data_IF_093841491670
#
_entry.id   IF_093841491670
#
_cell.length_a   1.000
_cell.length_b   1.000
_cell.length_c   1.000
_cell.angle_alpha   90.00
_cell.angle_beta   90.00
_cell.angle_gamma   90.00
#
_symmetry.space_group_name_H-M   'P 1'
#
loop_
_entity.id
_entity.type
_entity.pdbx_description
1 polymer ?
#
# COMPACT_ATOMS: atom_id res chain seq x y z
N UNK A 1 -5.97 -23.97 -8.18
CA UNK A 1 -5.13 -23.72 -6.36
C UNK A 1 -5.05 -22.23 -6.14
N UNK A 2 -5.57 -21.25 -5.18
CA UNK A 2 -5.41 -19.91 -4.97
C UNK A 2 -4.48 -19.67 -4.13
N UNK A 3 -3.32 -19.11 -5.36
CA UNK A 3 -1.97 -18.48 -4.78
C UNK A 3 -2.11 -17.61 -3.85
N UNK A 4 -1.20 -18.16 -2.59
CA UNK A 4 -1.28 -17.51 -1.28
C UNK A 4 -0.32 -15.91 -1.80
N UNK A 5 -0.73 -14.94 -1.60
CA UNK A 5 0.10 -13.30 -1.77
C UNK A 5 1.69 -13.98 -1.53
N UNK A 6 2.34 -13.89 -2.42
CA UNK A 6 3.71 -14.50 -1.87
C UNK A 6 4.62 -12.94 -1.46
N UNK A 7 4.36 -11.92 -1.66
CA UNK A 7 5.35 -10.74 -1.54
C UNK A 7 4.97 -10.07 -0.12
N UNK A 8 5.50 -9.57 0.94
CA UNK A 8 5.31 -8.81 1.81
C UNK A 8 6.34 -7.83 1.82
N UNK A 9 5.10 -6.85 2.68
CA UNK A 9 6.02 -5.25 2.83
C UNK A 9 5.61 -4.81 3.90
N UNK A 10 6.49 -4.29 4.87
CA UNK A 10 6.11 -3.55 6.27
C UNK A 10 6.67 -2.58 6.32
N UNK A 11 6.08 -1.38 6.44
CA UNK A 11 5.76 -0.03 6.17
C UNK A 11 6.12 0.41 7.79
N UNK A 12 6.01 1.52 8.06
CA UNK A 12 5.72 2.57 9.12
C UNK A 12 4.54 3.29 8.23
N UNK A 13 3.34 3.95 9.41
CA UNK A 13 2.01 4.20 8.78
C UNK A 13 2.23 5.47 8.16
N UNK A 14 3.26 6.59 8.20
CA UNK A 14 3.21 7.59 7.48
C UNK A 14 3.72 7.57 6.17
N UNK A 15 4.49 6.54 6.48
CA UNK A 15 4.89 5.69 4.57
C UNK A 15 3.78 4.92 3.97
N UNK A 16 3.17 3.93 4.84
CA UNK A 16 1.85 3.63 4.02
C UNK A 16 0.64 4.55 3.25
N UNK A 17 0.80 6.16 3.82
CA UNK A 17 0.08 7.22 4.02
C UNK A 17 0.22 7.67 2.40
N UNK A 18 1.63 7.80 2.67
CA UNK A 18 2.94 8.87 1.19
C UNK A 18 2.32 7.60 0.29
N UNK A 19 2.79 5.90 0.50
CA UNK A 19 2.41 5.01 -0.64
C UNK A 19 0.90 5.58 -1.48
N UNK A 20 -0.65 5.12 -0.65
CA UNK A 20 -1.42 5.61 -0.62
C UNK A 20 -1.96 6.95 -1.55
N UNK A 21 -1.35 8.00 -1.40
CA UNK A 21 -1.31 9.16 -1.57
C UNK A 21 -0.72 9.49 -2.98
N UNK A 22 0.47 8.48 -3.17
CA UNK A 22 1.11 8.53 -4.63
C UNK A 22 0.33 7.75 -5.61
N UNK A 23 -0.60 7.12 -4.92
CA UNK A 23 -1.65 6.08 -5.99
C UNK A 23 -2.76 6.69 -6.34
N UNK A 24 -3.15 7.44 -5.20
CA UNK A 24 -4.15 8.46 -5.67
C UNK A 24 -3.95 9.56 -6.52
N UNK A 25 -2.81 9.89 -6.53
CA UNK A 25 -2.77 10.85 -7.65
C UNK A 25 -2.37 10.64 -8.84
N UNK A 26 -1.71 8.76 -8.64
CA UNK A 26 -1.97 8.27 -10.02
C UNK A 26 -2.99 8.54 -10.50
N UNK A 27 -4.06 7.79 -10.12
CA UNK A 27 -5.63 7.40 -9.95
C UNK A 27 -6.03 8.82 -10.85
N UNK A 28 -5.97 9.98 -10.52
CA UNK A 28 -6.50 10.94 -10.46
C UNK A 28 -5.84 11.87 -12.08
N UNK A 29 -4.23 11.66 -11.99
CA UNK A 29 -3.25 12.61 -13.15
C UNK A 29 -2.96 11.53 -13.95
N UNK A 30 -2.74 9.99 -14.42
CA UNK A 30 -2.11 9.80 -14.61
C UNK A 30 -2.64 9.67 -16.23
N UNK A 31 -1.48 10.22 -16.95
CA UNK A 31 -2.29 10.38 -18.40
C UNK A 31 -2.65 9.24 -19.10
N UNK A 32 -2.43 8.13 -19.15
CA UNK A 32 -2.45 6.41 -19.55
C UNK A 32 -3.68 5.93 -18.87
N UNK A 33 -4.84 5.45 -19.07
CA UNK A 33 -6.41 4.92 -18.16
C UNK A 33 -5.78 3.78 -17.68
N UNK A 34 -5.06 3.17 -18.49
CA UNK A 34 -4.52 1.64 -17.89
C UNK A 34 -3.56 1.82 -16.00
N UNK A 35 -2.70 3.09 -16.10
CA UNK A 35 -2.19 3.37 -15.25
C UNK A 35 -3.20 3.94 -13.90
N UNK A 36 -3.91 5.03 -14.71
CA UNK A 36 -4.72 4.75 -13.45
C UNK A 36 -5.86 4.10 -13.16
N UNK A 37 -6.69 2.81 -13.78
CA UNK A 37 -6.81 2.02 -13.70
C UNK A 37 -5.97 1.12 -12.33
N UNK A 38 -5.00 0.99 -12.84
CA UNK A 38 -3.87 -0.18 -12.09
C UNK A 38 -3.77 0.95 -11.09
N UNK A 39 -3.52 2.06 -10.56
CA UNK A 39 -3.68 3.08 -9.59
C UNK A 39 -5.26 2.62 -8.24
N UNK A 40 -5.74 2.51 -8.72
CA UNK A 40 -7.09 2.20 -8.21
C UNK A 40 -7.56 0.91 -7.77
N UNK A 41 -6.94 0.24 -8.51
CA UNK A 41 -7.09 -1.78 -8.19
C UNK A 41 -5.67 -1.57 -6.69
N UNK A 42 -5.06 -1.03 -7.03
CA UNK A 42 -3.82 -0.82 -6.12
C UNK A 42 -4.37 -0.15 -4.45
N UNK A 43 -5.00 0.72 -4.74
CA UNK A 43 -5.67 1.34 -3.72
C UNK A 43 -6.40 0.62 -3.07
N UNK A 44 -7.29 -0.19 -3.67
CA UNK A 44 -8.66 -0.60 -3.27
C UNK A 44 -7.85 -1.81 -1.89
N UNK A 45 -7.24 -2.45 -2.78
CA UNK A 45 -6.65 -3.81 -2.47
C UNK A 45 -5.58 -3.33 -0.86
N UNK A 46 -5.39 -2.61 -1.37
CA UNK A 46 -3.83 -1.95 0.01
C UNK A 46 -4.99 -1.17 1.28
N UNK A 47 -6.36 -0.56 0.72
CA UNK A 47 -7.12 -0.35 2.02
C UNK A 47 -7.73 -1.44 2.62
N UNK A 48 -8.09 -2.93 1.46
CA UNK A 48 -8.78 -3.70 1.90
C UNK A 48 -8.06 -5.12 2.75
N UNK A 49 -6.60 -5.32 1.87
CA UNK A 49 -6.06 -6.33 2.72
C UNK A 49 -4.80 -6.02 3.74
N UNK A 50 -4.21 -4.95 3.59
CA UNK A 50 -3.68 -4.44 4.67
C UNK A 50 -3.98 -3.87 6.02
N UNK A 51 -2.86 -4.58 7.35
CA UNK A 51 -3.45 -4.61 8.71
C UNK A 51 -2.28 -3.88 9.22
N UNK A 52 -2.99 -3.04 9.83
CA UNK A 52 -1.77 -2.54 10.95
C UNK A 52 -2.01 -3.02 12.57
N UNK A 53 -0.31 -3.36 12.34
CA UNK A 53 -0.15 -4.24 13.97
C UNK A 53 0.89 -3.91 14.91
N UNK A 54 1.34 -3.97 15.77
CA UNK A 54 2.48 -3.03 16.59
C UNK A 54 3.38 -4.06 17.16
N UNK A 55 4.35 -3.52 16.91
CA UNK A 55 5.74 -4.36 17.16
C UNK A 55 5.84 -4.83 18.74
N UNK A 56 7.00 -5.51 18.90
CA UNK A 56 7.12 -5.71 20.23
C UNK A 56 7.65 -4.11 21.12
N UNK A 57 8.06 -3.48 20.04
CA UNK A 57 8.67 -2.26 21.01
C UNK A 57 7.85 -1.04 21.38
N UNK A 58 5.83 -1.27 20.73
CA UNK A 58 5.09 -0.69 20.66
C UNK A 58 5.19 0.47 19.54
N UNK A 59 5.85 0.45 18.41
CA UNK A 59 5.55 1.13 17.34
C UNK A 59 4.57 0.43 16.93
N UNK A 60 3.59 1.37 15.81
CA UNK A 60 2.53 0.57 14.99
C UNK A 60 3.69 0.45 13.29
N UNK A 61 3.29 -0.59 12.54
CA UNK A 61 3.12 -0.72 11.13
C UNK A 61 2.04 -1.24 10.75
N UNK A 62 2.44 -0.64 9.06
CA UNK A 62 1.11 -1.34 8.32
C UNK A 62 2.16 -2.66 7.37
N UNK A 63 1.42 -3.79 7.75
CA UNK A 63 1.54 -5.41 6.67
C UNK A 63 0.75 -5.37 5.66
N UNK A 64 1.68 -5.17 4.71
CA UNK A 64 1.11 -5.37 2.86
C UNK A 64 1.42 -7.02 2.64
N UNK A 65 0.24 -7.49 2.38
CA UNK A 65 0.75 -8.95 1.52
C UNK A 65 -0.20 -8.37 -0.38
N UNK A 66 1.31 -8.92 -1.18
CA UNK A 66 0.80 -9.12 -2.58
C UNK A 66 1.24 -9.79 -3.36
N UNK A 67 0.49 -10.27 -4.43
CA UNK A 67 0.91 -10.97 -5.56
C UNK A 67 2.65 -10.29 -6.89
N UNK A 68 3.24 -10.88 -6.89
CA UNK A 68 4.05 -10.62 -7.29
C UNK A 68 3.63 -9.17 -8.73
N UNK A 69 2.73 -9.78 -9.12
CA UNK A 69 2.22 -8.80 -10.38
C UNK A 69 1.98 -7.61 -9.70
N UNK A 70 1.09 -7.71 -8.71
CA UNK A 70 1.03 -6.31 -8.11
C UNK A 70 1.97 -5.34 -7.37
N UNK A 71 3.31 -6.37 -6.81
CA UNK A 71 4.40 -5.76 -6.68
C UNK A 71 4.99 -4.96 -7.78
N UNK A 72 4.78 -6.03 -8.70
CA UNK A 72 5.34 -5.03 -9.81
C UNK A 72 5.09 -3.91 -10.10
N UNK A 73 3.53 -3.70 -10.55
CA UNK A 73 2.83 -2.71 -10.79
C UNK A 73 3.00 -1.45 -9.77
N UNK A 74 2.93 -2.11 -8.52
CA UNK A 74 3.60 -1.32 -7.39
C UNK A 74 4.73 -0.64 -7.48
N UNK A 75 5.70 -0.93 -7.85
CA UNK A 75 6.67 -0.35 -8.42
C UNK A 75 6.85 0.66 -9.66
N UNK A 76 6.24 0.21 -10.47
CA UNK A 76 5.99 0.87 -11.86
C UNK A 76 5.27 2.41 -11.28
N UNK A 77 4.04 2.01 -10.81
CA UNK A 77 3.21 3.97 -9.72
C UNK A 77 4.24 4.62 -9.13
N UNK A 78 5.02 3.91 -8.12
CA UNK A 78 5.99 4.82 -7.42
C UNK A 78 7.10 5.23 -8.66
N UNK A 79 7.62 4.64 -9.40
CA UNK A 79 8.85 5.15 -10.10
C UNK A 79 8.24 6.44 -11.10
N UNK A 80 7.20 6.13 -11.32
CA UNK A 80 6.41 7.49 -12.58
C UNK A 80 5.74 8.53 -11.37
N UNK A 81 6.06 8.16 -10.31
CA UNK A 81 5.76 9.44 -9.37
C UNK A 81 7.36 9.95 -8.61
N UNK A 82 8.37 9.14 -8.83
CA UNK A 82 9.87 9.41 -8.10
C UNK A 82 10.25 10.46 -8.55
N UNK A 83 9.75 11.59 -9.23
CA UNK A 83 10.33 13.12 -9.94
C UNK A 83 9.45 14.13 -9.38
N UNK A 84 8.84 13.49 -8.19
CA UNK A 84 7.71 14.64 -7.64
C UNK A 84 7.54 14.85 -6.34
N UNK A 85 7.71 15.54 -5.82
CA UNK A 85 7.28 15.81 -4.32
C UNK A 85 6.29 15.70 -3.88
N UNK A 86 5.46 14.57 -3.06
CA UNK A 86 4.12 14.59 -2.44
C UNK A 86 3.96 14.87 -1.04
N UNK A 87 3.33 15.92 -0.72
CA UNK A 87 2.59 15.97 0.56
C UNK A 87 1.58 14.94 0.53
N UNK A 88 1.63 13.99 1.99
CA UNK A 88 0.53 13.41 2.31
C UNK A 88 -0.73 13.89 2.03
N UNK A 89 -1.58 13.10 1.15
CA UNK A 89 -2.77 13.84 1.07
C UNK A 89 -3.90 13.34 2.23
N UNK A 90 -3.72 12.32 3.48
CA UNK A 90 -4.67 12.31 3.92
C UNK A 90 -4.07 10.94 5.13
N UNK A 91 -4.01 10.35 6.33
CA UNK A 91 -3.93 9.68 7.02
C UNK A 91 -4.58 8.72 6.64
N UNK A 92 -4.20 7.93 5.44
CA UNK A 92 -4.59 6.69 5.43
C UNK A 92 -4.77 5.20 6.35
N UNK A 93 -4.01 5.71 7.08
CA UNK A 93 -3.66 3.88 7.67
C UNK A 93 -4.19 4.16 8.76
N UNK A 94 -5.50 4.95 9.75
CA UNK A 94 -6.36 5.68 10.51
C UNK A 94 -7.42 4.62 9.96
N UNK A 95 -7.69 4.34 8.79
CA UNK A 95 -8.95 3.96 8.10
C UNK A 95 -8.23 2.11 7.96
N UNK A 96 -7.31 1.75 8.37
CA UNK A 96 -7.14 0.16 8.61
C UNK A 96 -7.53 -0.45 9.61
N UNK A 97 -7.77 -1.86 9.39
CA UNK A 97 -8.30 -2.70 10.52
C UNK A 97 -7.04 -2.80 11.07
N UNK A 98 -7.41 -3.21 12.53
CA UNK A 98 -5.77 -3.76 13.03
C UNK A 98 -6.04 -4.87 13.29
N UNK A 99 -4.77 -5.55 12.88
CA UNK A 99 -4.67 -7.21 12.74
C UNK A 99 -4.50 -8.09 14.19
N UNK A 100 -5.22 -8.40 14.69
CA UNK A 100 -5.14 -9.63 15.63
C UNK A 100 -3.52 -10.37 15.26
N UNK A 101 -2.49 -10.30 16.19
CA UNK A 101 -1.61 -11.14 16.32
C UNK A 101 -1.70 -12.62 16.83
N UNK A 102 -1.83 -13.40 15.99
CA UNK A 102 -1.40 -14.77 16.05
C UNK A 102 0.09 -14.86 15.17
N UNK A 103 1.24 -14.42 16.33
CA UNK A 103 2.20 -14.91 16.03
C UNK A 103 2.24 -16.48 15.84
N UNK A 104 2.39 -17.78 14.78
CA UNK A 104 3.37 -18.86 15.13
C UNK A 104 4.12 -18.68 15.72
N UNK A 105 5.00 -19.28 16.29
CA UNK A 105 6.23 -19.29 17.06
C UNK A 105 7.08 -20.44 15.98
#
# INVERSE_FOLDING_TARGET
>A
MAQIPNTKLELHPSMFDLLMTVLAYNAANAPVESVRSGAKDLMEKRMRFTRLYMSKDGEQYASLCMYENEAGEMIWQLLLSAALNYDVSEEYHKKLKVGSRSDPQ
#
